data_IF_558827603220
#
_entry.id   IF_558827603220
#
_cell.length_a   1.000
_cell.length_b   1.000
_cell.length_c   1.000
_cell.angle_alpha   90.00
_cell.angle_beta   90.00
_cell.angle_gamma   90.00
#
_symmetry.space_group_name_H-M   'P 1'
#
loop_
_entity.id
_entity.type
_entity.pdbx_description
1 polymer ?
#
# COMPACT_ATOMS: atom_id res chain seq x y z
N UNK A 1 23.53 -23.13 15.41
CA UNK A 1 22.05 -22.49 15.94
C UNK A 1 21.08 -22.59 14.48
N UNK A 2 21.13 -22.74 13.59
CA UNK A 2 19.87 -22.97 12.42
C UNK A 2 19.31 -24.42 12.57
N UNK A 3 19.58 -25.20 13.33
CA UNK A 3 19.08 -26.62 13.71
C UNK A 3 17.91 -26.69 14.23
N UNK A 4 18.42 -25.31 15.39
CA UNK A 4 16.90 -24.93 16.65
C UNK A 4 16.07 -24.53 16.08
N UNK A 5 16.00 -23.36 15.17
CA UNK A 5 15.38 -22.74 14.68
C UNK A 5 14.36 -23.18 14.07
N UNK A 6 15.21 -24.16 12.84
CA UNK A 6 14.26 -25.14 11.79
C UNK A 6 13.56 -26.29 12.52
N UNK A 7 13.81 -26.85 14.10
CA UNK A 7 13.41 -27.83 14.80
C UNK A 7 11.88 -26.90 15.45
N UNK A 8 12.07 -26.09 16.01
CA UNK A 8 11.09 -25.09 16.48
C UNK A 8 10.27 -24.37 15.00
N UNK A 9 10.27 -24.08 14.21
CA UNK A 9 9.66 -24.20 12.66
C UNK A 9 8.75 -25.32 12.32
N UNK A 10 9.34 -26.40 12.72
CA UNK A 10 8.54 -27.49 12.60
C UNK A 10 7.67 -28.02 13.24
N UNK A 11 7.58 -27.31 14.63
CA UNK A 11 6.51 -27.42 15.43
C UNK A 11 5.61 -26.45 15.84
N UNK A 12 6.27 -25.48 15.19
CA UNK A 12 5.21 -24.13 15.13
C UNK A 12 4.45 -24.01 13.93
N UNK A 13 5.07 -23.81 12.74
CA UNK A 13 4.24 -23.85 11.60
C UNK A 13 3.05 -24.24 11.56
N UNK A 14 2.81 -25.56 11.92
CA UNK A 14 0.83 -26.34 11.33
C UNK A 14 0.33 -25.26 12.54
N UNK A 15 0.58 -24.96 13.91
CA UNK A 15 -0.44 -24.43 14.48
C UNK A 15 -1.41 -23.30 14.07
N UNK A 16 -2.57 -23.18 14.30
CA UNK A 16 -3.77 -22.38 13.60
C UNK A 16 -4.10 -21.05 14.68
N UNK A 17 -2.91 -20.52 14.77
CA UNK A 17 -2.91 -18.95 15.38
C UNK A 17 -2.15 -17.92 14.20
N UNK A 18 -2.77 -16.70 14.94
CA UNK A 18 -1.98 -15.38 14.03
C UNK A 18 -0.63 -15.66 14.09
N UNK A 19 0.45 -14.74 13.13
CA UNK A 19 1.73 -15.01 12.90
C UNK A 19 2.27 -14.05 13.92
N UNK A 20 1.58 -13.12 14.50
CA UNK A 20 2.04 -12.72 15.67
C UNK A 20 2.11 -13.41 17.08
N UNK A 21 1.14 -14.15 17.15
CA UNK A 21 1.26 -15.45 17.93
C UNK A 21 2.23 -16.18 17.61
N UNK A 22 2.36 -16.85 16.59
CA UNK A 22 3.44 -17.34 16.12
C UNK A 22 4.74 -17.08 16.36
N UNK A 23 4.94 -15.94 16.06
CA UNK A 23 6.64 -15.45 16.44
C UNK A 23 6.48 -15.51 18.22
N UNK A 24 6.03 -15.05 19.23
CA UNK A 24 6.04 -15.58 20.50
C UNK A 24 6.53 -16.77 20.63
N UNK A 25 5.64 -17.74 20.27
CA UNK A 25 5.70 -19.59 20.29
C UNK A 25 7.15 -19.41 19.90
N UNK A 26 7.42 -19.28 18.68
CA UNK A 26 8.99 -19.40 18.47
C UNK A 26 10.13 -18.54 18.97
N UNK A 27 9.84 -17.36 19.64
CA UNK A 27 10.93 -16.69 20.53
C UNK A 27 10.79 -17.30 22.00
N UNK A 28 10.07 -17.76 22.36
CA UNK A 28 9.74 -18.92 23.38
C UNK A 28 10.05 -19.67 23.86
N UNK A 29 9.63 -20.62 22.72
CA UNK A 29 10.50 -22.08 22.33
C UNK A 29 11.92 -21.98 22.22
N UNK A 30 12.20 -21.26 21.20
CA UNK A 30 13.46 -21.10 20.73
C UNK A 30 14.67 -20.57 21.92
N UNK A 31 14.16 -19.94 23.08
CA UNK A 31 14.54 -19.24 24.18
C UNK A 31 15.01 -20.54 25.17
N UNK A 32 14.24 -21.48 25.77
CA UNK A 32 14.04 -23.17 25.92
C UNK A 32 14.48 -23.85 25.42
N UNK A 33 14.76 -24.17 24.05
CA UNK A 33 15.73 -24.55 23.48
C UNK A 33 17.84 -23.72 23.83
N UNK A 34 17.62 -22.83 23.62
CA UNK A 34 18.80 -22.34 24.04
C UNK A 34 19.45 -22.56 24.93
N UNK A 35 18.51 -22.30 26.68
CA UNK A 35 18.69 -22.22 27.76
C UNK A 35 19.07 -24.20 27.93
N UNK A 36 18.56 -25.42 26.99
CA UNK A 36 18.96 -26.46 27.29
C UNK A 36 20.16 -27.04 26.01
N UNK A 37 20.35 -25.98 25.98
CA UNK A 37 21.48 -26.04 25.12
C UNK A 37 22.76 -25.51 25.76
N UNK A 38 22.75 -24.52 26.17
CA UNK A 38 23.75 -23.95 27.06
C UNK A 38 23.97 -25.02 28.18
N UNK A 39 23.04 -25.47 29.00
CA UNK A 39 23.35 -26.54 30.05
C UNK A 39 23.92 -27.72 29.41
N UNK A 40 23.67 -28.38 28.53
CA UNK A 40 24.25 -29.48 27.44
C UNK A 40 25.32 -29.12 27.34
N UNK A 41 26.19 -28.23 27.25
CA UNK A 41 27.13 -27.93 26.84
C UNK A 41 28.30 -27.48 28.17
N UNK A 42 27.26 -26.91 29.27
CA UNK A 42 28.03 -26.94 30.73
C UNK A 42 28.28 -28.31 31.19
N UNK A 43 27.40 -29.51 30.88
CA UNK A 43 28.03 -30.75 31.06
C UNK A 43 28.64 -31.56 29.85
N UNK A 44 29.11 -31.26 28.92
CA UNK A 44 30.02 -31.56 28.30
C UNK A 44 29.25 -32.85 27.34
N UNK A 45 28.24 -32.32 26.81
CA UNK A 45 28.01 -33.75 25.79
C UNK A 45 28.28 -33.46 24.95
N UNK A 46 28.51 -34.43 24.25
CA UNK A 46 28.71 -34.47 23.24
C UNK A 46 28.16 -34.49 21.75
N UNK A 47 26.89 -34.11 22.01
CA UNK A 47 26.13 -33.49 20.71
C UNK A 47 24.82 -32.47 21.52
N UNK A 48 25.38 -31.26 22.52
CA UNK A 48 24.40 -30.45 22.94
C UNK A 48 23.27 -30.32 22.22
N UNK A 49 23.06 -30.13 20.97
CA UNK A 49 21.83 -29.84 20.04
C UNK A 49 20.92 -30.82 20.43
N UNK A 50 21.21 -32.14 20.15
CA UNK A 50 20.29 -33.06 19.91
C UNK A 50 20.24 -33.25 21.41
N UNK A 51 20.72 -33.34 22.39
CA UNK A 51 20.20 -33.04 23.59
C UNK A 51 18.92 -32.34 24.05
N UNK A 52 19.28 -31.31 24.00
CA UNK A 52 18.82 -29.65 23.96
C UNK A 52 16.73 -30.24 22.91
N UNK A 53 17.27 -31.01 22.06
CA UNK A 53 15.83 -31.19 21.37
C UNK A 53 15.06 -32.41 21.88
N UNK A 54 15.80 -33.03 22.71
CA UNK A 54 15.54 -34.12 23.68
C UNK A 54 14.95 -34.22 24.40
N UNK A 55 15.42 -32.75 25.38
CA UNK A 55 14.86 -32.74 26.72
C UNK A 55 13.61 -31.59 26.18
N UNK A 56 13.13 -31.47 24.81
CA UNK A 56 11.52 -31.12 24.45
C UNK A 56 10.44 -31.85 24.89
N UNK A 57 11.25 -33.25 24.88
CA UNK A 57 9.86 -34.36 24.92
C UNK A 57 9.46 -34.84 23.70
N UNK A 58 8.23 -35.26 23.73
CA UNK A 58 7.49 -35.38 23.01
C UNK A 58 6.95 -34.17 22.18
N UNK A 59 7.04 -33.94 20.61
CA UNK A 59 6.92 -32.67 19.83
C UNK A 59 5.39 -32.99 19.54
N UNK A 60 4.99 -33.62 19.06
CA UNK A 60 3.44 -33.45 18.90
C UNK A 60 2.39 -33.19 20.43
N UNK A 61 2.46 -33.92 21.54
CA UNK A 61 2.16 -33.40 22.74
C UNK A 61 2.43 -32.36 23.02
N UNK A 62 3.52 -31.64 22.57
CA UNK A 62 3.54 -29.98 22.85
C UNK A 62 3.09 -28.77 21.80
N UNK A 63 3.14 -29.60 20.35
CA UNK A 63 2.05 -29.31 19.45
C UNK A 63 0.63 -28.83 20.55
N UNK A 64 -0.06 -30.21 20.62
CA UNK A 64 -1.26 -29.96 20.95
C UNK A 64 -1.33 -29.10 21.83
N UNK A 65 -0.69 -29.01 23.20
CA UNK A 65 -0.43 -28.10 24.29
C UNK A 65 -0.62 -26.36 23.51
N UNK A 66 0.32 -26.16 22.68
CA UNK A 66 0.29 -24.88 22.03
C UNK A 66 -0.92 -25.12 21.37
N UNK A 67 -1.60 -25.70 20.83
CA UNK A 67 -2.77 -25.19 20.04
C UNK A 67 -3.47 -24.73 20.98
N UNK A 68 -3.62 -25.46 22.45
CA UNK A 68 -4.64 -25.56 23.21
C UNK A 68 -4.57 -24.54 23.85
N UNK A 69 -3.67 -23.30 23.84
CA UNK A 69 -3.02 -21.91 24.70
C UNK A 69 -3.79 -21.04 23.42
N UNK A 70 -4.55 -21.55 22.27
CA UNK A 70 -4.34 -20.08 21.26
C UNK A 70 -6.05 -20.42 21.23
N UNK A 71 -6.45 -19.16 21.59
CA UNK A 71 -7.83 -18.53 21.73
C UNK A 71 -8.76 -19.48 20.35
N UNK A 72 -10.37 -20.46 20.96
CA UNK A 72 -10.32 -20.19 19.49
C UNK A 72 -11.28 -19.17 18.47
N UNK A 73 -11.23 -18.04 19.45
CA UNK A 73 -11.27 -16.81 18.27
C UNK A 73 -10.54 -16.65 17.67
N UNK A 74 -9.19 -16.65 17.86
CA UNK A 74 -7.59 -16.40 17.13
C UNK A 74 -7.60 -17.55 15.85
N UNK A 75 -7.88 -18.65 16.55
CA UNK A 75 -8.03 -20.33 15.84
C UNK A 75 -9.15 -19.88 14.33
N UNK A 76 -10.38 -19.14 14.98
CA UNK A 76 -11.43 -19.10 13.93
C UNK A 76 -10.86 -17.73 12.64
N UNK A 77 -10.40 -16.88 13.39
CA UNK A 77 -9.65 -15.53 11.99
C UNK A 77 -8.47 -15.93 11.55
N UNK A 78 -7.87 -17.09 11.82
CA UNK A 78 -6.79 -17.57 11.41
C UNK A 78 -6.87 -18.09 10.29
N UNK A 79 -7.89 -19.02 10.10
CA UNK A 79 -8.51 -19.66 9.06
C UNK A 79 -9.30 -18.87 8.24
N UNK A 80 -9.68 -17.67 8.41
CA UNK A 80 -10.59 -16.84 7.57
C UNK A 80 -9.47 -16.21 6.60
N UNK A 81 -8.52 -15.67 7.52
CA UNK A 81 -7.67 -14.67 6.82
C UNK A 81 -7.11 -15.48 5.92
N UNK A 82 -6.49 -16.69 6.49
CA UNK A 82 -5.45 -17.68 5.50
C UNK A 82 -6.40 -17.60 4.34
N UNK A 83 -7.33 -18.04 4.22
CA UNK A 83 -7.68 -18.41 2.81
C UNK A 83 -8.57 -17.81 2.18
N UNK A 84 -8.75 -15.93 2.41
CA UNK A 84 -8.76 -15.16 2.09
C UNK A 84 -7.20 -14.53 1.33
N UNK A 85 -6.22 -14.28 2.30
CA UNK A 85 -5.05 -13.98 1.69
C UNK A 85 -4.24 -15.27 0.58
N UNK A 86 -4.21 -16.73 1.10
CA UNK A 86 -3.90 -17.32 -0.16
C UNK A 86 -4.50 -17.19 -1.14
N UNK A 87 -5.83 -16.91 -1.63
CA UNK A 87 -6.61 -16.70 -2.89
C UNK A 87 -5.82 -15.64 -3.27
N UNK A 88 -5.89 -14.64 -2.44
CA UNK A 88 -4.81 -13.44 -3.21
C UNK A 88 -3.94 -12.85 -3.73
N UNK A 89 -3.27 -14.11 -2.81
CA UNK A 89 -1.46 -14.04 -3.01
C UNK A 89 -0.89 -15.22 -3.54
N UNK A 90 -1.85 -16.06 -4.19
CA UNK A 90 -1.49 -17.18 -4.86
C UNK A 90 -0.80 -16.56 -5.88
N UNK A 91 0.79 -16.19 -6.46
CA UNK A 91 1.26 -15.42 -7.59
C UNK A 91 0.18 -16.22 -8.93
N UNK A 92 -0.78 -15.87 -9.01
CA UNK A 92 -1.19 -16.42 -10.46
C UNK A 92 -0.11 -15.97 -11.37
N UNK A 93 -0.07 -16.77 -12.47
CA UNK A 93 1.79 -16.77 -13.21
C UNK A 93 1.51 -15.73 -14.56
N UNK A 94 0.02 -15.16 -14.32
CA UNK A 94 -0.17 -13.66 -15.44
C UNK A 94 0.58 -13.12 -14.49
N UNK A 95 1.90 -12.66 -15.77
CA UNK A 95 2.34 -11.18 -14.77
C UNK A 95 1.63 -10.53 -14.34
N UNK A 96 2.41 -9.50 -13.33
CA UNK A 96 2.01 -8.52 -11.93
C UNK A 96 1.59 -7.70 -13.27
N UNK A 97 2.23 -7.51 -14.83
CA UNK A 97 1.66 -6.35 -15.56
C UNK A 97 0.17 -6.47 -16.08
N UNK A 98 -0.30 -7.75 -16.02
CA UNK A 98 -1.57 -7.89 -16.49
C UNK A 98 -2.48 -7.40 -15.28
N UNK A 99 -2.25 -7.66 -14.12
CA UNK A 99 -3.36 -7.26 -13.02
C UNK A 99 -3.22 -5.43 -12.83
N UNK A 100 -2.10 -4.99 -12.91
CA UNK A 100 -1.55 -3.48 -13.06
C UNK A 100 -2.47 -3.05 -14.18
N UNK A 101 -2.51 -3.59 -15.75
CA UNK A 101 -3.09 -3.51 -16.85
C UNK A 101 -4.40 -3.33 -16.88
N UNK A 102 -5.36 -4.44 -16.31
CA UNK A 102 -6.40 -4.50 -15.85
C UNK A 102 -7.31 -3.23 -14.82
N UNK A 103 -6.52 -3.16 -13.89
CA UNK A 103 -6.84 -2.03 -12.98
C UNK A 103 -6.36 -0.73 -13.60
N UNK A 104 -5.32 -0.23 -14.48
CA UNK A 104 -5.17 0.86 -15.61
C UNK A 104 -6.49 0.94 -16.14
N UNK A 105 -6.88 -0.25 -17.00
CA UNK A 105 -7.91 -0.14 -18.01
C UNK A 105 -9.27 0.30 -17.15
N UNK A 106 -9.47 -0.47 -15.66
CA UNK A 106 -11.18 0.29 -15.27
C UNK A 106 -10.88 1.47 -14.79
N UNK A 107 -9.92 2.02 -14.88
CA UNK A 107 -10.03 3.50 -14.09
C UNK A 107 -9.92 4.26 -15.54
N UNK A 108 -9.29 3.88 -16.45
CA UNK A 108 -9.60 4.34 -18.12
C UNK A 108 -11.03 4.37 -18.01
N UNK A 109 -11.55 3.42 -18.17
CA UNK A 109 -13.10 3.48 -18.55
C UNK A 109 -14.13 3.99 -17.49
N UNK A 110 -13.70 4.03 -16.41
CA UNK A 110 -14.13 5.11 -15.42
C UNK A 110 -14.50 6.61 -16.07
N UNK A 111 -13.22 7.09 -15.98
CA UNK A 111 -13.01 8.54 -16.72
C UNK A 111 -13.45 8.72 -18.04
N UNK A 112 -13.75 7.62 -18.73
CA UNK A 112 -14.16 7.90 -19.78
C UNK A 112 -15.87 7.87 -20.33
N UNK A 113 -16.05 7.22 -18.88
CA UNK A 113 -17.62 7.45 -18.70
C UNK A 113 -17.94 8.30 -18.61
N UNK A 114 -17.54 8.81 -17.51
CA UNK A 114 -17.60 10.27 -16.46
C UNK A 114 -17.54 11.56 -17.91
N UNK A 115 -16.62 11.64 -18.87
CA UNK A 115 -16.32 12.43 -20.15
C UNK A 115 -17.75 12.16 -20.69
N UNK A 116 -18.50 10.98 -21.26
CA UNK A 116 -18.96 10.40 -22.01
C UNK A 116 -20.56 10.85 -21.61
N UNK A 117 -21.04 10.92 -20.36
CA UNK A 117 -22.58 11.09 -20.06
C UNK A 117 -22.59 12.82 -20.31
N UNK A 118 -21.91 13.77 -20.25
CA UNK A 118 -22.20 15.03 -20.18
C UNK A 118 -22.25 15.37 -21.34
N UNK A 119 -21.19 15.09 -22.60
CA UNK A 119 -22.05 15.04 -24.25
C UNK A 119 -22.91 14.58 -24.56
N UNK A 120 -23.00 13.06 -24.29
CA UNK A 120 -24.38 12.35 -24.19
C UNK A 120 -25.59 13.15 -24.02
N UNK A 121 -25.75 13.74 -22.94
CA UNK A 121 -26.27 14.58 -22.08
C UNK A 121 -26.74 15.77 -22.69
N UNK A 122 -25.45 16.67 -23.54
CA UNK A 122 -25.86 17.78 -24.61
C UNK A 122 -26.26 17.28 -26.19
N UNK A 123 -26.16 15.89 -26.22
CA UNK A 123 -26.32 15.84 -27.70
C UNK A 123 -28.24 15.07 -27.29
N UNK A 124 -28.32 14.57 -26.35
CA UNK A 124 -30.05 14.09 -26.18
C UNK A 124 -30.86 15.54 -25.96
N UNK A 125 -30.04 16.69 -25.43
CA UNK A 125 -31.11 17.73 -25.20
C UNK A 125 -30.95 19.22 -26.23
N UNK A 126 -30.40 19.12 -27.21
CA UNK A 126 -30.74 19.60 -28.92
C UNK A 126 -30.87 21.27 -28.65
N UNK A 127 -30.09 21.87 -27.93
CA UNK A 127 -29.67 23.05 -27.90
C UNK A 127 -28.66 24.08 -27.14
N UNK A 128 -27.60 23.97 -27.97
CA UNK A 128 -26.37 24.25 -27.27
C UNK A 128 -26.33 25.92 -27.03
N UNK A 129 -26.85 26.73 -26.97
CA UNK A 129 -26.73 28.21 -27.45
C UNK A 129 -26.55 28.74 -25.55
N UNK A 130 -27.18 28.70 -24.76
CA UNK A 130 -27.17 28.96 -23.24
C UNK A 130 -26.83 28.01 -22.47
N UNK A 131 -27.38 26.51 -22.24
CA UNK A 131 -27.13 25.80 -21.47
C UNK A 131 -25.63 25.22 -21.10
N UNK A 132 -24.87 25.02 -22.62
CA UNK A 132 -23.33 24.57 -22.53
C UNK A 132 -22.92 25.32 -21.86
N UNK A 133 -23.12 26.64 -21.58
CA UNK A 133 -21.59 27.57 -20.75
C UNK A 133 -22.19 26.76 -18.97
N UNK A 134 -23.47 26.16 -18.96
CA UNK A 134 -23.52 26.01 -17.64
C UNK A 134 -22.89 23.88 -17.54
N UNK A 135 -22.83 23.17 -18.57
CA UNK A 135 -22.46 22.24 -18.31
C UNK A 135 -21.20 21.64 -18.55
N UNK A 136 -20.15 22.91 -18.80
CA UNK A 136 -18.56 23.09 -19.17
C UNK A 136 -17.83 22.83 -17.65
N UNK A 137 -18.39 23.79 -16.80
CA UNK A 137 -17.49 23.58 -15.98
C UNK A 137 -17.68 22.35 -14.76
N UNK A 138 -18.91 21.79 -14.82
CA UNK A 138 -19.05 20.73 -14.24
C UNK A 138 -18.66 19.15 -15.35
N UNK A 139 -18.04 19.43 -16.32
CA UNK A 139 -17.77 18.65 -16.95
C UNK A 139 -16.05 18.76 -16.76
N UNK A 140 -16.05 19.85 -16.39
CA UNK A 140 -14.32 20.17 -16.09
C UNK A 140 -13.66 19.61 -14.77
N UNK A 141 -14.94 19.87 -13.86
CA UNK A 141 -14.86 19.58 -12.27
C UNK A 141 -15.09 18.21 -12.36
N UNK A 142 -15.88 17.04 -13.24
CA UNK A 142 -15.55 15.74 -13.51
C UNK A 142 -14.41 15.15 -13.40
N UNK A 143 -13.62 15.55 -14.88
CA UNK A 143 -13.00 15.53 -15.23
C UNK A 143 -11.77 15.28 -14.64
N UNK A 144 -11.67 16.34 -13.74
CA UNK A 144 -9.78 16.73 -12.82
C UNK A 144 -10.29 16.04 -11.37
N UNK A 145 -11.52 15.46 -10.94
CA UNK A 145 -11.52 14.57 -9.71
C UNK A 145 -11.53 13.20 -10.54
N UNK A 146 -11.53 12.66 -11.49
CA UNK A 146 -11.18 11.31 -12.14
C UNK A 146 -9.97 11.67 -12.40
N UNK A 147 -9.03 12.63 -12.69
CA UNK A 147 -7.40 12.63 -12.91
C UNK A 147 -6.71 12.31 -11.20
N UNK A 148 -7.69 13.31 -10.19
CA UNK A 148 -7.05 12.94 -9.25
C UNK A 148 -7.31 11.86 -8.52
N UNK A 149 -8.63 11.10 -8.94
CA UNK A 149 -8.72 9.74 -8.78
C UNK A 149 -7.41 8.86 -9.09
N UNK A 150 -7.22 9.23 -10.21
CA UNK A 150 -5.61 8.11 -11.00
C UNK A 150 -4.81 8.31 -10.49
N UNK A 151 -4.13 10.11 -10.20
CA UNK A 151 -3.23 9.94 -9.75
C UNK A 151 -3.11 9.56 -8.33
N UNK A 152 -4.09 9.21 -7.18
CA UNK A 152 -3.79 9.28 -6.33
C UNK A 152 -4.08 7.81 -5.99
N UNK A 153 -4.59 6.70 -6.88
CA UNK A 153 -4.55 4.89 -7.19
C UNK A 153 -3.60 5.10 -7.36
N UNK A 154 -2.63 5.48 -8.16
CA UNK A 154 -1.78 4.85 -8.74
C UNK A 154 -0.53 5.32 -7.64
N UNK A 155 -0.29 6.48 -7.14
CA UNK A 155 0.26 6.51 -5.78
C UNK A 155 0.30 5.72 -4.96
N UNK A 156 -0.77 5.28 -4.18
CA UNK A 156 -1.44 4.44 -3.72
C UNK A 156 -0.72 2.91 -3.76
N UNK A 157 -0.72 2.61 -4.85
CA UNK A 157 -0.57 0.94 -5.46
C UNK A 157 1.29 1.31 -5.77
N UNK A 158 1.94 2.41 -6.19
CA UNK A 158 3.39 2.60 -6.58
C UNK A 158 3.72 2.49 -4.69
N UNK A 159 3.50 3.00 -4.01
CA UNK A 159 3.37 2.54 -2.23
C UNK A 159 3.65 1.54 -1.50
N UNK A 160 2.92 0.88 -1.91
CA UNK A 160 2.15 -0.11 -1.34
C UNK A 160 2.87 -1.39 -2.42
N UNK A 161 3.07 -1.57 -3.23
CA UNK A 161 3.40 -2.81 -4.19
C UNK A 161 4.88 -3.25 -3.89
N UNK A 162 5.56 -2.50 -3.55
CA UNK A 162 7.42 -2.93 -2.83
C UNK A 162 7.43 -3.66 -1.39
N UNK A 163 6.37 -3.66 -0.51
CA UNK A 163 6.38 -4.16 0.50
C UNK A 163 6.20 -5.25 1.02
N UNK A 164 5.38 -6.08 0.22
CA UNK A 164 4.63 -7.71 0.51
C UNK A 164 5.96 -8.53 1.07
N UNK A 165 7.13 -8.55 0.69
CA UNK A 165 7.99 -9.55 1.12
C UNK A 165 8.74 -9.67 2.84
N UNK A 166 8.74 -8.41 3.23
CA UNK A 166 8.91 -8.81 4.68
C UNK A 166 8.47 -7.52 5.70
N UNK A 167 7.85 -7.89 6.60
CA UNK A 167 7.37 -6.97 7.84
C UNK A 167 7.85 -7.36 8.55
N UNK A 168 9.15 -6.69 9.54
CA UNK A 168 9.29 -6.79 10.63
C UNK A 168 9.76 -5.30 11.66
N UNK A 169 9.61 -4.33 10.71
CA UNK A 169 10.01 -3.05 11.48
C UNK A 169 9.24 -1.70 11.75
N UNK A 170 8.11 -1.71 12.74
CA UNK A 170 7.91 -0.64 13.42
C UNK A 170 7.86 0.81 12.70
N UNK A 171 9.10 1.06 12.32
CA UNK A 171 9.30 2.41 11.63
C UNK A 171 8.80 2.46 10.16
N UNK A 172 8.61 1.16 9.33
CA UNK A 172 7.86 1.39 8.07
C UNK A 172 6.74 2.01 7.74
N UNK A 173 5.80 1.83 9.62
CA UNK A 173 4.45 2.20 9.55
C UNK A 173 4.71 3.47 9.39
N UNK A 174 5.39 4.11 10.31
CA UNK A 174 4.71 5.72 10.67
C UNK A 174 5.20 6.55 9.86
N UNK A 175 6.67 5.85 8.47
CA UNK A 175 6.78 6.79 7.16
C UNK A 175 5.66 7.06 6.08
N UNK A 176 5.01 6.11 6.24
CA UNK A 176 3.59 5.07 5.57
C UNK A 176 2.56 6.22 5.64
N UNK A 177 2.54 5.94 6.99
CA UNK A 177 1.30 7.26 7.50
C UNK A 177 1.72 8.70 7.24
N UNK A 178 2.98 9.02 7.06
CA UNK A 178 3.33 10.32 6.84
C UNK A 178 3.44 10.69 5.67
N UNK A 179 3.95 9.55 4.65
CA UNK A 179 3.91 9.50 2.93
C UNK A 179 2.59 9.92 2.69
N UNK A 180 1.03 9.18 3.14
CA UNK A 180 -0.27 9.67 3.07
C UNK A 180 -0.66 10.50 3.52
N UNK A 181 -0.36 10.98 4.46
CA UNK A 181 -0.82 12.33 4.73
C UNK A 181 -0.66 13.59 3.88
N UNK A 182 0.70 13.08 3.90
CA UNK A 182 1.18 14.69 2.76
C UNK A 182 0.67 13.87 1.03
N UNK A 183 0.22 13.29 0.55
CA UNK A 183 -0.60 13.04 -0.39
C UNK A 183 -1.76 13.87 -0.30
N UNK A 184 -2.15 13.54 0.71
CA UNK A 184 -3.99 13.85 1.30
C UNK A 184 -3.57 15.85 1.46
N UNK A 185 -2.73 15.91 1.78
CA UNK A 185 -2.38 17.51 2.04
C UNK A 185 -1.92 18.07 0.44
N UNK A 186 -1.35 17.60 0.16
CA UNK A 186 -1.41 18.00 -1.67
C UNK A 186 -2.29 17.98 -2.34
N UNK A 187 -3.31 16.61 -2.49
CA UNK A 187 -4.23 16.54 -3.03
C UNK A 187 -5.49 17.94 -2.86
N UNK A 188 -5.75 18.34 -0.91
CA UNK A 188 -6.48 19.20 -0.77
C UNK A 188 -6.04 20.27 -1.55
N UNK A 189 -4.69 20.54 -1.24
CA UNK A 189 -4.01 22.18 -2.04
C UNK A 189 -4.20 22.10 -3.44
N UNK A 190 -4.24 21.15 -4.34
CA UNK A 190 -4.74 21.35 -5.45
C UNK A 190 -6.02 21.77 -5.83
N UNK A 191 -7.10 20.79 -5.23
CA UNK A 191 -8.34 20.90 -4.89
C UNK A 191 -8.55 22.18 -4.45
N UNK A 192 -8.25 23.01 -3.55
CA UNK A 192 -8.79 24.44 -3.43
C UNK A 192 -7.97 25.50 -4.27
N UNK A 193 -6.47 25.44 -4.68
CA UNK A 193 -6.32 25.91 -5.92
C UNK A 193 -7.10 26.14 -7.08
N UNK A 194 -7.75 24.72 -7.66
CA UNK A 194 -8.79 24.08 -8.41
C UNK A 194 -10.11 25.05 -7.72
N UNK A 195 -10.41 25.30 -6.56
CA UNK A 195 -12.09 26.02 -6.55
C UNK A 195 -11.76 27.17 -6.59
N UNK A 196 -10.08 27.95 -6.48
CA UNK A 196 -10.37 29.14 -6.40
C UNK A 196 -9.90 30.06 -7.84
N UNK A 197 -9.13 29.04 -8.68
CA UNK A 197 -9.54 29.25 -10.11
C UNK A 197 -10.76 29.13 -10.85
N UNK A 198 -11.96 28.09 -10.69
CA UNK A 198 -12.82 28.00 -10.84
C UNK A 198 -13.40 29.10 -10.81
N UNK A 199 -13.95 29.57 -9.15
CA UNK A 199 -13.96 31.03 -8.83
C UNK A 199 -13.82 32.39 -9.42
N UNK A 200 -12.36 32.00 -9.76
CA UNK A 200 -11.84 33.52 -10.86
C UNK A 200 -11.94 33.38 -12.22
N UNK A 201 -12.78 32.20 -12.81
CA UNK A 201 -13.04 31.89 -14.09
C UNK A 201 -14.44 31.77 -14.17
N UNK A 202 -15.43 31.75 -13.33
CA UNK A 202 -16.63 31.44 -13.55
C UNK A 202 -17.12 33.11 -13.23
N UNK A 203 -16.33 33.99 -12.62
CA UNK A 203 -16.88 35.31 -12.43
C UNK A 203 -16.69 35.83 -13.65
N UNK A 204 -16.05 36.32 -14.67
CA UNK A 204 -15.45 36.97 -16.32
C UNK A 204 -16.10 36.00 -17.08
N UNK A 205 -16.87 35.15 -16.79
CA UNK A 205 -17.86 34.55 -17.98
C UNK A 205 -18.99 35.08 -17.71
N UNK A 206 -19.57 35.68 -16.39
CA UNK A 206 -20.75 36.33 -16.26
C UNK A 206 -20.38 37.68 -16.15
N UNK A 207 -19.52 38.32 -16.79
CA UNK A 207 -19.44 39.56 -17.00
C UNK A 207 -18.85 39.86 -18.67
N UNK A 208 -19.70 40.64 -19.11
CA UNK A 208 -19.03 40.89 -20.73
C UNK A 208 -17.65 41.47 -20.72
N UNK A 209 -16.83 40.71 -20.08
CA UNK A 209 -15.07 40.73 -20.30
C UNK A 209 -14.75 40.25 -22.11
N UNK A 210 -14.59 40.71 -23.00
CA UNK A 210 -14.00 39.98 -24.05
C UNK A 210 -12.91 38.69 -24.23
N UNK A 211 -13.00 37.57 -24.69
CA UNK A 211 -12.49 36.20 -24.60
C UNK A 211 -11.13 36.54 -24.91
N UNK A 212 -10.20 37.37 -25.44
CA UNK A 212 -8.92 37.43 -25.72
C UNK A 212 -8.15 38.05 -24.31
N UNK A 213 -8.94 38.70 -23.51
CA UNK A 213 -7.94 39.23 -22.01
C UNK A 213 -7.88 38.19 -21.48
N UNK A 214 -8.98 37.20 -21.18
CA UNK A 214 -8.67 35.67 -20.51
C UNK A 214 -7.47 34.85 -20.78
N UNK A 215 -7.53 34.59 -21.81
CA UNK A 215 -6.11 33.93 -22.71
C UNK A 215 -4.60 34.83 -22.23
N UNK A 216 -4.89 35.82 -22.18
CA UNK A 216 -3.67 35.96 -21.60
C UNK A 216 -3.25 36.56 -20.07
N UNK A 217 -4.43 36.70 -18.72
CA UNK A 217 -4.64 36.09 -17.81
C UNK A 217 -4.18 34.73 -17.47
N UNK A 218 -4.20 33.47 -18.14
CA UNK A 218 -4.23 32.48 -18.23
C UNK A 218 -2.41 31.98 -18.18
N UNK A 219 -1.91 32.64 -19.88
CA UNK A 219 -0.63 32.56 -19.71
C UNK A 219 0.40 33.22 -19.06
N UNK A 220 -0.50 33.76 -18.26
CA UNK A 220 0.47 34.86 -16.90
C UNK A 220 1.35 33.81 -15.87
N UNK A 221 0.05 33.01 -15.65
CA UNK A 221 -0.06 32.47 -14.11
C UNK A 221 1.17 30.79 -14.32
N UNK A 222 2.67 30.86 -14.37
CA UNK A 222 3.17 30.06 -14.68
C UNK A 222 2.84 28.67 -13.13
N UNK A 223 2.52 29.32 -11.94
CA UNK A 223 2.31 28.75 -10.72
C UNK A 223 1.78 27.83 -11.39
N UNK A 224 0.38 27.59 -11.80
CA UNK A 224 -0.49 26.91 -11.87
C UNK A 224 0.07 25.64 -13.06
N UNK A 225 1.00 25.31 -13.76
CA UNK A 225 1.60 24.51 -14.72
C UNK A 225 3.07 24.06 -13.67
N UNK A 226 3.50 24.72 -12.69
CA UNK A 226 4.50 24.31 -12.16
C UNK A 226 4.45 23.94 -10.61
N UNK A 227 3.43 23.89 -10.39
CA UNK A 227 2.48 23.27 -8.95
C UNK A 227 2.44 21.49 -8.81
N UNK A 228 1.80 21.17 -9.85
CA UNK A 228 1.76 19.57 -10.61
C UNK A 228 3.05 19.24 -10.71
N UNK A 229 4.09 19.93 -11.56
CA UNK A 229 5.24 19.08 -11.62
C UNK A 229 6.24 19.00 -10.85
N UNK A 230 6.42 19.64 -9.61
CA UNK A 230 7.36 20.01 -8.46
C UNK A 230 6.56 19.32 -7.85
N UNK A 231 5.16 18.90 -7.35
CA UNK A 231 4.60 17.62 -6.77
C UNK A 231 4.69 16.39 -7.27
N UNK A 232 5.27 16.19 -8.28
CA UNK A 232 5.47 14.89 -9.21
C UNK A 232 7.24 14.79 -9.00
N UNK A 233 7.59 15.74 -8.85
CA UNK A 233 9.44 15.63 -8.61
C UNK A 233 9.61 15.61 -7.64
N UNK A 234 8.40 15.85 -6.26
CA UNK A 234 9.08 15.73 -4.62
C UNK A 234 8.37 14.24 -4.44
N UNK A 235 7.51 13.55 -5.17
CA UNK A 235 6.74 12.68 -5.10
C UNK A 235 7.73 11.39 -5.02
N UNK A 236 8.46 11.93 -6.49
CA UNK A 236 9.12 10.73 -7.19
C UNK A 236 11.24 10.80 -6.25
N UNK A 237 11.06 11.91 -6.28
CA UNK A 237 12.38 12.07 -5.43
C UNK A 237 12.31 11.27 -4.20
N UNK A 238 10.99 11.10 -3.38
CA UNK A 238 10.89 10.63 -1.53
C UNK A 238 10.91 9.25 -1.93
N UNK A 239 10.17 8.80 -3.61
CA UNK A 239 10.49 7.57 -3.59
C UNK A 239 11.80 7.01 -3.98
N UNK A 240 12.25 7.15 -4.93
CA UNK A 240 14.07 6.73 -4.93
C UNK A 240 14.91 7.53 -3.61
N UNK A 241 14.67 8.34 -3.15
CA UNK A 241 15.33 7.89 -1.99
C UNK A 241 15.28 6.97 -0.77
N UNK A 242 14.24 6.70 -0.84
CA UNK A 242 13.16 5.57 0.37
C UNK A 242 13.75 4.46 -0.17
N UNK A 243 13.34 3.89 -1.96
CA UNK A 243 14.30 2.84 -2.52
C UNK A 243 15.76 2.41 -2.41
N UNK A 244 16.71 3.82 -2.34
CA UNK A 244 18.16 3.51 -2.34
C UNK A 244 18.56 3.32 -0.46
N UNK A 245 17.29 4.06 0.49
CA UNK A 245 17.87 3.31 1.75
C UNK A 245 17.61 2.09 1.87
N UNK A 246 16.39 1.49 1.35
CA UNK A 246 16.29 0.05 2.10
C UNK A 246 17.17 -0.88 0.99
N UNK A 247 17.49 -0.49 -0.40
CA UNK A 247 18.98 -0.99 -0.87
C UNK A 247 20.46 -1.23 0.05
N UNK A 248 20.25 -0.38 0.67
CA UNK A 248 21.71 0.05 1.33
C UNK A 248 21.33 -1.37 2.82
N UNK A 249 19.87 -1.02 3.02
CA UNK A 249 19.74 -2.15 4.06
C UNK A 249 19.72 -3.54 3.92
N UNK A 250 19.34 -4.27 3.04
CA UNK A 250 18.98 -5.37 2.36
C UNK A 250 20.54 -6.01 2.22
N UNK A 251 21.53 -5.21 1.59
CA UNK A 251 23.40 -5.72 1.71
C UNK A 251 23.62 -5.49 2.83
N UNK A 252 23.41 -5.58 4.04
CA UNK A 252 23.97 -5.35 5.19
C UNK A 252 23.68 -6.92 5.90
N UNK A 253 22.49 -6.99 5.53
CA UNK A 253 21.71 -8.85 6.21
C UNK A 253 22.58 -9.60 5.55
N UNK A 254 23.56 -9.73 4.48
CA UNK A 254 23.62 -10.89 4.01
C UNK A 254 25.24 -11.34 4.15
N UNK A 255 25.63 -10.37 4.89
CA UNK A 255 27.34 -10.51 5.42
C UNK A 255 27.96 -11.38 6.55
N UNK A 256 26.45 -12.00 7.12
CA UNK A 256 27.29 -12.76 8.63
C UNK A 256 26.39 -13.98 8.95
#
# INVERSE_FOLDING_TARGET
MNKLKIHVEKIVRPIRASDRSKMKMREELLGHLLAGHKEALSLGKNNPIDAAINQLGNTDRLRDELQASVSHLEQFCALRLKTNLEQSFKPSSKSDFTLALRASMEVVFFCALLLLLPALAVAILGNPSKEVSTYVPIIIIFASMGVAFLISTFAYRALHFPQITHPSSSASCYLKGVIETMNWLVMIGLFLTFIGILDHWIYPLTSDIPFPEVLLIVARQPILIFMPAISFLVTAYAAYVTRKQYMAWDNLEITE
#
